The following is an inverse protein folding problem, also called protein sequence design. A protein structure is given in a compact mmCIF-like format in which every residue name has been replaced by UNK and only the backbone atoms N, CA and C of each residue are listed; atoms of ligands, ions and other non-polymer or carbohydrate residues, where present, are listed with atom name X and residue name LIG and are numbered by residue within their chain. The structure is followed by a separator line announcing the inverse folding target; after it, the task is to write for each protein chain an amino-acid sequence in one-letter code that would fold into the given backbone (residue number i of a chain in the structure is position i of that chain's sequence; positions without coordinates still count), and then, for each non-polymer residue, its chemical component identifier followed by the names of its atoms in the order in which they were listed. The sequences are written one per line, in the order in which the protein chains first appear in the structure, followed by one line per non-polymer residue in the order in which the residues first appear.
data_IF_781683277388
#
_entry.id   IF_781683277388
#
_cell.length_a   1.000
_cell.length_b   1.000
_cell.length_c   1.000
_cell.angle_alpha   90.00
_cell.angle_beta   90.00
_cell.angle_gamma   90.00
#
_symmetry.space_group_name_H-M   'P 1'
#
loop_
_entity.id
_entity.type
_entity.pdbx_description
1 polymer ?
#
# COMPACT_ATOMS: atom_id res chain seq x y z
N UNK A 1 -12.35 1.25 8.34
CA UNK A 1 -10.97 2.64 7.83
C UNK A 1 -9.61 1.61 7.92
N UNK A 2 -9.01 2.38 7.38
CA UNK A 2 -7.88 1.89 6.75
C UNK A 2 -6.63 1.16 8.54
N UNK A 3 -7.41 2.39 9.66
CA UNK A 3 -6.47 1.98 10.63
C UNK A 3 -7.28 0.99 11.73
N UNK A 4 -8.48 0.03 10.62
CA UNK A 4 -9.44 -1.06 11.65
C UNK A 4 -10.54 0.06 12.83
N UNK A 5 -10.77 -0.76 14.07
CA UNK A 5 -10.96 0.46 15.30
C UNK A 5 -10.06 1.16 15.52
N UNK A 6 -10.27 2.93 15.69
CA UNK A 6 -9.54 3.73 16.21
C UNK A 6 -9.46 4.78 17.13
N UNK A 7 -8.98 5.36 18.06
CA UNK A 7 -8.80 6.44 18.16
C UNK A 7 -7.95 7.33 17.67
N UNK A 8 -8.57 8.55 17.43
CA UNK A 8 -7.58 10.26 17.13
C UNK A 8 -8.22 11.27 18.02
N UNK A 9 -7.30 11.50 18.47
CA UNK A 9 -6.88 13.06 18.75
C UNK A 9 -6.38 14.05 17.86
N UNK A 10 -6.69 15.06 17.99
CA UNK A 10 -5.56 16.13 17.35
C UNK A 10 -5.98 17.37 18.28
N UNK A 11 -4.83 18.23 18.44
CA UNK A 11 -4.84 19.89 18.70
C UNK A 11 -4.31 20.50 17.33
N UNK A 12 -4.51 21.84 17.21
CA UNK A 12 -3.90 22.67 16.88
C UNK A 12 -4.32 23.91 17.23
N UNK A 13 -2.95 24.52 17.02
CA UNK A 13 -3.60 26.09 17.31
C UNK A 13 -2.42 27.22 15.91
N UNK A 14 -3.25 28.03 15.88
CA UNK A 14 -2.51 28.75 14.68
C UNK A 14 -2.10 30.16 15.26
N UNK A 15 -1.56 30.72 16.56
CA UNK A 15 -1.16 31.62 16.93
C UNK A 15 -0.57 30.98 18.39
N UNK A 16 0.22 30.35 18.54
CA UNK A 16 1.27 29.94 19.50
C UNK A 16 1.99 31.42 20.31
N UNK A 17 1.94 31.43 21.11
CA UNK A 17 2.80 32.79 21.67
C UNK A 17 2.42 33.82 21.67
N UNK A 18 1.33 33.81 20.07
CA UNK A 18 0.89 35.63 19.80
C UNK A 18 1.79 35.89 18.56
N UNK A 19 2.36 34.75 17.83
CA UNK A 19 3.66 35.64 16.84
C UNK A 19 3.16 35.04 15.30
N UNK A 20 1.65 34.02 15.50
CA UNK A 20 1.36 33.55 14.73
C UNK A 20 2.10 32.15 14.12
N UNK A 21 2.53 31.43 14.90
CA UNK A 21 3.15 29.81 14.58
C UNK A 21 2.14 28.85 14.70
N UNK A 22 1.88 28.15 13.72
CA UNK A 22 1.05 26.93 14.17
C UNK A 22 2.11 25.71 15.02
N UNK A 23 1.31 24.91 15.74
CA UNK A 23 1.50 24.07 15.92
C UNK A 23 0.22 23.17 16.00
N UNK A 24 0.75 21.83 15.83
CA UNK A 24 -0.14 20.73 15.37
C UNK A 24 -0.07 19.48 16.32
N UNK A 25 -0.22 18.99 16.71
CA UNK A 25 -0.47 17.22 17.31
C UNK A 25 -1.54 16.62 16.98
N UNK A 26 -1.73 15.40 16.01
CA UNK A 26 -2.43 14.58 15.86
C UNK A 26 -1.39 13.30 16.08
N UNK A 27 -2.68 12.59 16.80
CA UNK A 27 -2.41 10.67 16.74
C UNK A 27 -3.74 10.10 16.51
N UNK A 28 -3.54 9.02 15.54
CA UNK A 28 -4.46 8.27 14.99
C UNK A 28 -3.77 7.08 16.19
N UNK A 29 -4.31 6.06 16.63
CA UNK A 29 -3.97 4.72 17.66
C UNK A 29 -5.10 3.75 17.24
N UNK A 30 -4.90 2.36 16.31
CA UNK A 30 -5.80 1.89 15.66
C UNK A 30 -5.24 0.21 15.84
N UNK A 31 -6.03 -0.90 15.52
CA UNK A 31 -5.76 -2.09 15.59
C UNK A 31 -4.90 -2.50 14.31
N UNK A 32 -4.66 -1.91 13.28
CA UNK A 32 -4.14 -2.05 12.13
C UNK A 32 -2.48 -0.88 12.07
N UNK A 33 -3.10 0.20 12.07
CA UNK A 33 -2.16 1.25 11.96
C UNK A 33 -2.09 2.41 12.92
N UNK A 34 -1.51 2.59 13.83
CA UNK A 34 -0.75 3.45 14.83
C UNK A 34 -0.29 5.03 13.75
N UNK A 35 -0.55 6.02 14.26
CA UNK A 35 -0.17 7.33 13.64
C UNK A 35 0.10 8.65 14.55
N UNK A 36 1.70 9.17 14.93
CA UNK A 36 1.08 10.39 15.54
C UNK A 36 2.07 11.05 15.01
N UNK A 37 1.76 12.31 14.97
CA UNK A 37 2.56 13.64 13.81
C UNK A 37 2.32 15.17 15.02
N UNK A 38 3.42 15.76 14.92
CA UNK A 38 3.90 16.74 15.60
C UNK A 38 4.69 17.74 15.09
N UNK A 39 4.21 18.60 14.26
CA UNK A 39 4.35 19.81 13.22
C UNK A 39 4.72 21.39 14.36
N UNK A 40 5.24 21.77 13.62
CA UNK A 40 5.49 23.14 14.30
C UNK A 40 5.86 24.08 12.45
N UNK A 41 4.99 25.40 12.42
CA UNK A 41 5.10 25.99 11.45
C UNK A 41 5.49 27.29 11.59
N UNK A 42 6.57 28.14 11.28
CA UNK A 42 6.40 29.78 11.30
C UNK A 42 5.80 30.22 9.96
N UNK A 43 5.06 31.08 9.27
CA UNK A 43 4.49 31.56 8.95
C UNK A 43 5.73 32.65 7.81
N UNK A 44 6.23 33.76 8.90
CA UNK A 44 7.04 34.98 8.63
C UNK A 44 8.41 34.76 8.41
N UNK A 45 9.52 34.27 7.95
CA UNK A 45 10.99 33.45 9.00
C UNK A 45 11.63 34.64 8.76
N UNK A 46 11.89 35.29 9.59
CA UNK A 46 12.84 36.61 9.70
C UNK A 46 11.85 37.91 8.95
N UNK A 47 10.89 37.64 9.30
CA UNK A 47 9.79 38.78 8.99
C UNK A 47 9.69 38.94 7.37
N UNK A 48 9.98 37.66 6.80
CA UNK A 48 9.81 37.76 5.02
C UNK A 48 8.49 36.54 5.02
N UNK A 49 7.99 36.21 3.60
CA UNK A 49 6.77 35.87 3.73
C UNK A 49 7.02 34.22 3.46
N UNK A 50 8.38 33.93 3.77
CA UNK A 50 8.80 32.74 4.00
C UNK A 50 8.36 31.65 4.88
N UNK A 51 7.66 30.98 4.40
CA UNK A 51 7.26 29.93 5.98
C UNK A 51 8.46 29.05 5.83
N UNK A 52 8.66 28.53 6.97
CA UNK A 52 9.54 27.86 7.37
C UNK A 52 8.44 26.35 8.54
N UNK A 53 9.27 25.21 8.57
CA UNK A 53 8.65 24.11 9.96
C UNK A 53 9.12 23.10 9.63
N UNK A 54 8.90 21.75 10.64
CA UNK A 54 9.11 21.05 10.95
C UNK A 54 8.26 20.17 11.30
N UNK A 55 8.00 18.71 11.10
CA UNK A 55 7.66 17.36 11.62
C UNK A 55 7.82 16.19 11.97
N UNK A 56 7.68 15.80 12.83
CA UNK A 56 8.30 14.86 13.83
C UNK A 56 6.98 13.68 13.20
N UNK A 57 7.24 12.41 13.19
CA UNK A 57 6.49 11.68 13.30
C UNK A 57 6.56 10.13 13.56
N UNK A 58 5.95 9.48 14.15
CA UNK A 58 5.83 8.10 14.10
C UNK A 58 4.52 6.96 13.60
N UNK A 59 5.06 6.00 12.56
CA UNK A 59 3.75 5.40 11.92
C UNK A 59 4.25 3.94 12.24
N UNK A 60 3.42 3.24 12.09
CA UNK A 60 3.16 1.74 12.55
C UNK A 60 1.90 1.07 11.88
N UNK A 61 2.34 0.11 10.28
CA UNK A 61 1.28 -0.76 10.00
C UNK A 61 1.41 -2.04 10.37
N UNK A 62 0.29 -2.71 10.48
CA UNK A 62 0.55 -4.57 10.64
C UNK A 62 -0.76 -4.80 9.25
N UNK A 63 0.43 -5.89 8.52
CA UNK A 63 0.05 -6.63 7.25
C UNK A 63 -0.56 -7.48 7.86
N UNK A 64 -1.58 -7.96 7.25
CA UNK A 64 -2.25 -9.81 7.24
C UNK A 64 -2.71 -10.68 6.34
N UNK A 65 -2.03 -11.28 5.24
CA UNK A 65 -2.29 -11.66 4.14
C UNK A 65 -3.37 -12.55 4.30
N UNK A 66 -4.58 -12.91 5.37
CA UNK A 66 -6.14 -13.71 5.24
C UNK A 66 -6.35 -12.76 5.20
N UNK A 67 -6.67 -11.61 5.72
CA UNK A 67 -7.87 -10.08 5.93
C UNK A 67 -7.28 -9.13 4.66
N UNK A 68 -6.28 -9.41 3.71
CA UNK A 68 -5.93 -8.41 1.94
C UNK A 68 -6.68 -9.59 1.19
N UNK A 69 -6.37 -11.02 1.27
CA UNK A 69 -7.24 -11.98 0.39
C UNK A 69 -9.03 -11.41 0.42
N UNK A 70 -9.45 -11.46 1.83
CA UNK A 70 -10.62 -11.72 2.39
C UNK A 70 -10.93 -10.42 1.54
N UNK A 71 -10.45 -8.99 1.43
CA UNK A 71 -10.53 -7.87 1.05
C UNK A 71 -10.76 -7.92 -0.39
N UNK A 72 -9.59 -8.67 -1.11
CA UNK A 72 -9.56 -8.96 -2.94
C UNK A 72 -10.81 -9.81 -3.23
N UNK A 73 -11.35 -10.88 -2.68
CA UNK A 73 -12.14 -12.12 -3.08
C UNK A 73 -13.78 -11.29 -2.75
N UNK A 74 -13.75 -10.65 -1.78
CA UNK A 74 -15.49 -10.02 -1.31
C UNK A 74 -15.80 -10.96 -0.22
N UNK A 75 -14.98 -11.97 0.01
CA UNK A 75 -15.63 -13.17 0.77
C UNK A 75 -14.61 -13.11 2.17
N UNK A 76 -15.09 -13.46 3.16
CA UNK A 76 -14.17 -13.86 4.42
C UNK A 76 -13.34 -15.26 4.49
N UNK A 77 -12.20 -15.48 3.68
CA UNK A 77 -11.26 -16.13 3.56
C UNK A 77 -10.17 -16.52 4.62
N UNK A 78 -10.48 -15.91 5.83
CA UNK A 78 -9.68 -16.00 6.85
C UNK A 78 -9.82 -17.17 7.49
N UNK A 79 -10.89 -18.36 7.53
CA UNK A 79 -10.75 -19.91 7.79
C UNK A 79 -9.79 -20.49 6.89
N UNK A 80 -9.86 -20.20 5.21
CA UNK A 80 -9.48 -20.83 4.59
C UNK A 80 -8.06 -20.99 4.44
N UNK A 81 -7.36 -19.90 4.89
CA UNK A 81 -6.32 -19.15 4.83
C UNK A 81 -5.25 -19.79 5.85
N UNK A 82 -6.05 -19.66 7.23
CA UNK A 82 -5.45 -20.54 8.41
C UNK A 82 -5.29 -21.89 8.28
N UNK A 83 -6.50 -22.84 7.73
CA UNK A 83 -5.89 -24.06 7.10
C UNK A 83 -4.43 -24.23 6.82
N UNK A 84 -4.18 -23.40 5.52
CA UNK A 84 -3.36 -23.56 4.77
C UNK A 84 -1.63 -23.38 5.84
N UNK A 85 -2.09 -23.36 6.80
CA UNK A 85 -0.68 -22.83 7.66
C UNK A 85 -0.26 -21.41 7.98
N UNK A 86 -0.45 -20.97 9.27
CA UNK A 86 -0.05 -19.34 9.38
C UNK A 86 1.56 -19.24 9.12
N UNK A 87 2.54 -20.00 8.99
CA UNK A 87 3.82 -20.07 8.66
C UNK A 87 4.06 -19.75 7.01
N UNK A 88 2.63 -20.24 5.94
CA UNK A 88 3.00 -19.85 4.87
C UNK A 88 2.15 -18.27 4.40
N UNK A 89 1.80 -17.75 5.31
CA UNK A 89 1.09 -16.35 5.15
C UNK A 89 2.17 -15.44 5.08
N UNK A 90 1.82 -14.19 4.48
CA UNK A 90 2.78 -12.83 4.52
C UNK A 90 2.05 -12.23 5.54
N UNK A 91 2.34 -12.15 6.76
CA UNK A 91 2.13 -11.41 7.68
C UNK A 91 3.41 -10.52 8.21
N UNK A 92 3.39 -9.15 8.69
CA UNK A 92 4.38 -8.63 9.25
C UNK A 92 4.43 -7.18 9.41
N UNK A 93 4.89 -6.78 10.11
CA UNK A 93 4.55 -5.07 10.96
C UNK A 93 5.63 -4.20 10.47
N UNK A 94 5.34 -3.35 9.96
CA UNK A 94 6.33 -2.21 9.31
C UNK A 94 6.40 -0.98 10.84
N UNK A 95 7.22 -0.68 11.58
CA UNK A 95 7.41 0.53 11.83
C UNK A 95 8.43 1.99 11.25
N UNK A 96 7.95 2.95 11.18
CA UNK A 96 8.68 4.11 10.69
C UNK A 96 8.83 5.24 11.51
N UNK A 97 9.84 6.07 12.11
CA UNK A 97 10.15 6.79 12.73
C UNK A 97 10.91 8.04 12.13
N UNK A 98 10.75 9.20 11.94
CA UNK A 98 11.57 9.85 11.27
C UNK A 98 10.78 11.81 11.56
N UNK A 99 11.82 12.68 10.69
CA UNK A 99 11.34 14.30 10.90
C UNK A 99 11.51 14.02 9.32
N UNK A 100 10.43 15.28 8.88
CA UNK A 100 10.28 16.29 7.88
C UNK A 100 10.65 17.68 8.02
N UNK A 101 11.63 18.77 7.99
CA UNK A 101 11.75 20.19 7.94
C UNK A 101 11.46 20.71 6.52
N UNK A 102 10.54 21.53 5.85
CA UNK A 102 10.65 22.18 4.93
C UNK A 102 10.64 24.06 4.63
N UNK A 103 11.07 24.19 3.34
CA UNK A 103 11.11 26.05 3.36
C UNK A 103 10.14 26.12 2.33
N UNK A 104 9.06 27.31 2.55
CA UNK A 104 8.17 27.69 1.21
C UNK A 104 7.84 28.92 0.52
N UNK A 105 8.44 29.15 -0.23
CA UNK A 105 8.12 31.14 -0.55
C UNK A 105 7.63 31.31 -1.81
N UNK A 106 6.31 31.93 -1.47
CA UNK A 106 5.36 32.56 -2.25
C UNK A 106 5.82 33.54 -3.99
N UNK A 107 5.49 32.87 -4.61
CA UNK A 107 5.60 33.72 -5.95
C UNK A 107 5.13 35.09 -6.00
N UNK A 108 5.72 36.06 -6.02
CA UNK A 108 5.15 37.35 -6.40
C UNK A 108 3.98 37.75 -7.14
N UNK A 109 3.05 38.02 -7.17
CA UNK A 109 1.94 38.38 -7.94
C UNK A 109 1.01 37.17 -9.03
N UNK A 110 1.30 36.19 -7.90
CA UNK A 110 1.15 34.36 -8.29
C UNK A 110 0.14 34.06 -7.10
N UNK A 111 -0.47 33.12 -7.11
CA UNK A 111 -0.87 31.97 -6.42
C UNK A 111 0.15 30.86 -6.52
N UNK A 112 0.94 30.83 -6.47
CA UNK A 112 1.97 29.85 -6.92
C UNK A 112 3.09 30.06 -5.40
N UNK A 113 3.73 28.81 -5.18
CA UNK A 113 4.67 28.72 -4.13
C UNK A 113 5.82 27.56 -4.44
N UNK A 114 6.58 28.03 -4.56
CA UNK A 114 8.17 27.07 -4.68
C UNK A 114 8.04 26.32 -3.33
N UNK A 115 8.93 25.15 -3.04
CA UNK A 115 8.95 24.71 -1.51
C UNK A 115 9.68 23.53 -1.86
N UNK A 116 10.98 23.31 -0.56
CA UNK A 116 11.76 22.49 -0.78
C UNK A 116 11.74 21.86 1.04
N UNK A 117 11.66 20.55 1.09
CA UNK A 117 11.91 19.74 2.14
C UNK A 117 13.09 19.19 2.25
N UNK A 118 13.47 18.59 2.73
CA UNK A 118 14.06 17.53 3.73
C UNK A 118 13.70 16.48 4.67
N UNK A 119 13.97 15.73 4.87
CA UNK A 119 13.07 14.33 5.49
C UNK A 119 14.68 12.97 5.69
N UNK A 120 14.21 13.05 6.76
CA UNK A 120 14.97 11.62 7.51
C UNK A 120 14.14 10.63 8.12
N UNK A 121 13.98 9.42 7.44
CA UNK A 121 13.26 8.67 8.64
C UNK A 121 14.35 7.11 8.49
N UNK A 122 14.04 6.61 9.80
CA UNK A 122 14.20 5.01 10.06
C UNK A 122 12.65 4.32 10.22
N UNK A 123 12.87 2.93 8.91
CA UNK A 123 11.76 2.27 9.42
C UNK A 123 12.52 0.69 9.49
N UNK A 124 11.96 -0.17 10.35
CA UNK A 124 11.79 -1.77 10.32
C UNK A 124 10.36 -2.38 10.09
N UNK A 125 11.07 -3.18 9.16
CA UNK A 125 9.91 -4.30 8.62
C UNK A 125 9.94 -5.72 9.68
N UNK A 126 9.06 -6.10 10.86
CA UNK A 126 9.10 -7.54 11.38
C UNK A 126 8.30 -8.36 10.88
N UNK A 127 9.05 -8.96 10.07
CA UNK A 127 8.44 -10.35 9.68
C UNK A 127 7.94 -11.47 10.52
N UNK A 128 6.32 -11.81 10.81
CA UNK A 128 5.66 -12.52 11.67
C UNK A 128 5.58 -13.86 11.21
N UNK A 129 5.51 -14.11 10.13
CA UNK A 129 5.96 -15.86 9.27
C UNK A 129 6.94 -15.66 8.20
N UNK A 130 7.58 -17.03 8.31
CA UNK A 130 8.76 -17.20 7.38
C UNK A 130 8.23 -17.44 6.24
N UNK A 131 6.78 -17.10 5.52
CA UNK A 131 6.63 -16.69 4.47
C UNK A 131 7.01 -15.24 4.22
N UNK A 132 6.64 -14.16 4.94
CA UNK A 132 6.79 -13.24 5.13
C UNK A 132 8.83 -12.77 5.12
N UNK A 133 9.55 -13.45 5.99
CA UNK A 133 10.90 -13.28 5.99
C UNK A 133 11.52 -13.54 5.31
N UNK A 134 11.29 -14.80 4.14
CA UNK A 134 11.56 -15.18 2.72
C UNK A 134 11.43 -14.15 1.73
N UNK A 135 10.09 -13.64 1.64
CA UNK A 135 9.80 -12.16 0.50
C UNK A 135 10.52 -10.99 1.08
N UNK A 136 10.75 -10.36 1.99
CA UNK A 136 11.26 -9.35 2.33
C UNK A 136 12.73 -9.45 2.24
N UNK A 137 13.18 -10.55 2.90
CA UNK A 137 14.99 -10.78 2.98
C UNK A 137 15.71 -11.20 1.84
N UNK A 138 14.57 -11.95 0.21
CA UNK A 138 15.04 -12.38 -0.75
C UNK A 138 14.40 -11.71 -1.78
N UNK A 139 13.85 -10.88 -1.97
CA UNK A 139 13.38 -9.90 -2.71
C UNK A 139 14.34 -9.14 -3.06
N UNK A 140 15.19 -8.42 -3.57
CA UNK A 140 16.81 -7.43 -4.15
C UNK A 140 15.97 -6.06 -3.99
N UNK A 141 15.85 -5.82 -3.15
CA UNK A 141 15.31 -4.15 -3.23
C UNK A 141 16.81 -3.35 -2.51
N UNK A 142 17.44 -3.61 -1.78
CA UNK A 142 18.18 -2.80 -1.48
C UNK A 142 20.08 -3.28 -2.47
N UNK A 143 20.20 -3.86 -3.28
CA UNK A 143 20.56 -4.22 -4.43
C UNK A 143 21.82 -5.21 -3.64
N UNK A 144 21.96 -6.03 -2.93
CA UNK A 144 23.17 -6.43 -1.68
C UNK A 144 22.55 -7.38 -2.43
N UNK A 145 24.41 -8.78 -2.10
CA UNK A 145 24.21 -9.85 -1.99
C UNK A 145 23.84 -10.59 -0.76
N UNK A 146 23.18 -11.77 -0.23
CA UNK A 146 22.69 -12.33 0.50
C UNK A 146 21.69 -11.73 0.72
N UNK A 147 20.55 -11.73 1.95
CA UNK A 147 20.04 -11.47 2.44
C UNK A 147 19.37 -9.87 2.77
N UNK A 148 18.48 -9.36 2.66
CA UNK A 148 18.36 -7.51 3.16
C UNK A 148 18.12 -7.40 4.34
N UNK A 149 18.49 -6.67 4.95
CA UNK A 149 18.43 -5.95 6.37
C UNK A 149 16.95 -5.24 6.54
N UNK A 150 16.61 -5.68 7.37
CA UNK A 150 14.69 -5.09 7.34
C UNK A 150 14.40 -4.14 8.63
N UNK A 151 15.49 -4.09 9.62
CA UNK A 151 15.91 -3.51 10.74
C UNK A 151 16.96 -2.22 9.75
N UNK A 152 16.55 -0.94 10.63
CA UNK A 152 17.26 0.04 10.47
C UNK A 152 17.62 0.75 9.01
N UNK A 153 16.40 0.16 8.09
CA UNK A 153 16.36 1.12 6.79
C UNK A 153 16.28 2.35 6.91
N UNK A 154 17.20 2.89 6.26
CA UNK A 154 17.51 4.76 6.69
C UNK A 154 17.26 5.20 5.53
N UNK A 155 16.15 6.38 5.29
CA UNK A 155 15.46 7.03 3.98
C UNK A 155 15.92 8.37 3.94
N UNK A 156 17.22 9.31 3.37
CA UNK A 156 17.29 10.77 3.43
C UNK A 156 16.90 11.59 2.21
N UNK A 157 16.02 12.08 2.04
CA UNK A 157 15.49 12.40 1.12
C UNK A 157 15.38 13.68 1.03
N UNK A 158 15.52 14.63 -0.47
CA UNK A 158 15.02 15.95 -0.86
C UNK A 158 14.04 15.90 -1.63
N UNK A 159 12.62 17.29 -1.23
CA UNK A 159 11.53 17.30 -2.57
C UNK A 159 11.34 18.49 -2.50
N UNK A 160 11.90 19.12 -3.69
CA UNK A 160 11.68 20.10 -4.56
C UNK A 160 10.09 19.98 -4.80
N UNK A 161 9.16 21.39 -4.78
CA UNK A 161 7.84 21.51 -4.90
C UNK A 161 7.18 22.41 -5.24
N UNK A 162 6.32 22.47 -6.35
CA UNK A 162 5.68 23.27 -7.09
C UNK A 162 4.06 23.21 -6.39
N UNK A 163 3.61 24.61 -6.06
CA UNK A 163 2.02 24.68 -5.75
C UNK A 163 1.43 25.76 -6.41
N UNK A 164 -0.29 25.14 -6.72
CA UNK A 164 -0.41 26.39 -6.94
C UNK A 164 -1.77 26.06 -6.88
N UNK A 165 -2.82 27.10 -6.08
CA UNK A 165 -3.80 26.79 -5.21
C UNK A 165 -4.75 28.39 -5.43
N UNK A 166 -6.08 28.34 -6.47
CA UNK A 166 -6.62 29.45 -6.75
C UNK A 166 -8.35 28.99 -5.78
N UNK A 167 -8.12 27.70 -5.10
CA UNK A 167 -9.36 27.06 -4.83
C UNK A 167 -9.65 28.13 -3.76
N UNK A 168 -11.00 28.61 -3.81
CA UNK A 168 -11.80 29.35 -3.08
C UNK A 168 -12.53 29.06 -1.68
N UNK A 169 -12.75 28.02 -1.41
CA UNK A 169 -12.84 27.29 0.05
C UNK A 169 -11.99 26.16 0.31
N UNK A 170 -11.44 25.46 1.30
CA UNK A 170 -10.79 24.53 1.56
C UNK A 170 -11.56 23.53 1.90
N UNK A 171 -12.64 23.58 2.39
CA UNK A 171 -13.69 22.32 2.76
C UNK A 171 -14.44 22.23 1.52
N UNK A 172 -15.14 23.04 1.30
CA UNK A 172 -16.33 23.32 0.16
C UNK A 172 -16.24 24.49 -0.75
N UNK A 173 -15.16 23.88 -1.73
CA UNK A 173 -14.31 24.21 -2.90
C UNK A 173 -15.64 24.42 -4.01
N UNK A 174 -16.05 25.70 -4.71
CA UNK A 174 -17.17 25.79 -5.47
C UNK A 174 -16.73 26.63 -7.11
N UNK A 175 -15.21 26.97 -6.70
CA UNK A 175 -14.89 27.45 -7.56
C UNK A 175 -13.13 27.48 -7.41
N UNK A 176 -12.15 27.43 -8.61
CA UNK A 176 -10.66 27.68 -8.66
C UNK A 176 -10.15 25.99 -9.02
N UNK A 177 -8.77 26.67 -9.17
CA UNK A 177 -7.68 24.77 -9.29
C UNK A 177 -6.27 25.03 -8.47
N UNK A 178 -6.04 23.87 -7.93
CA UNK A 178 -4.82 23.70 -6.66
C UNK A 178 -4.10 22.27 -8.44
N UNK A 179 -3.02 23.00 -8.35
CA UNK A 179 -1.93 21.88 -8.49
C UNK A 179 -0.53 22.20 -8.06
N UNK A 180 -0.30 20.31 -7.35
CA UNK A 180 0.76 20.49 -6.72
C UNK A 180 1.49 19.60 -7.53
N UNK A 181 2.73 19.47 -7.83
CA UNK A 181 4.51 18.88 -8.21
C UNK A 181 5.01 18.87 -7.34
N UNK A 182 5.87 17.39 -7.19
CA UNK A 182 6.86 16.99 -6.04
C UNK A 182 7.54 16.16 -6.75
N UNK A 183 8.93 16.07 -6.24
CA UNK A 183 9.66 15.12 -6.53
C UNK A 183 10.81 14.77 -5.36
N UNK A 184 10.69 13.77 -4.91
CA UNK A 184 11.57 12.74 -4.23
C UNK A 184 12.69 12.46 -4.52
N UNK A 185 13.59 12.51 -4.03
CA UNK A 185 14.98 11.97 -4.24
C UNK A 185 15.69 11.78 -2.92
N UNK A 186 15.57 10.46 -2.94
CA UNK A 186 16.25 9.55 -1.83
C UNK A 186 17.96 8.75 -1.97
N UNK A 187 18.45 9.03 -0.90
CA UNK A 187 19.41 8.42 -0.86
C UNK A 187 20.80 9.03 -1.53
N UNK A 188 21.79 8.15 -2.13
CA UNK A 188 22.47 8.86 -2.95
C UNK A 188 23.74 9.82 -1.98
N UNK A 189 24.10 11.11 -2.52
CA UNK A 189 24.64 11.61 -1.58
C UNK A 189 24.34 12.09 -0.38
N UNK A 190 22.69 12.25 -0.25
CA UNK A 190 22.14 12.45 0.78
C UNK A 190 22.52 11.29 2.03
N UNK A 191 23.23 10.32 1.66
CA UNK A 191 23.38 9.12 2.86
C UNK A 191 22.04 7.85 2.61
N UNK A 192 21.91 7.54 3.54
CA UNK A 192 21.27 6.18 3.89
C UNK A 192 20.97 4.76 2.95
N UNK A 193 20.21 4.13 2.70
CA UNK A 193 20.39 2.88 2.27
C UNK A 193 19.31 2.45 1.35
N UNK A 194 18.67 3.53 1.02
CA UNK A 194 17.31 3.00 0.28
C UNK A 194 17.86 4.19 -0.95
N UNK A 195 17.89 4.00 -2.35
CA UNK A 195 17.90 5.09 -3.52
C UNK A 195 16.73 4.94 -4.38
N UNK A 196 15.52 5.74 -4.27
CA UNK A 196 14.68 6.27 -4.93
C UNK A 196 14.30 7.92 -5.70
N UNK A 197 14.00 7.59 -6.73
CA UNK A 197 12.79 8.88 -7.45
C UNK A 197 11.61 8.82 -7.25
N UNK A 198 11.07 9.67 -6.77
CA UNK A 198 9.48 9.82 -6.01
C UNK A 198 8.81 11.18 -7.29
N UNK A 199 8.33 11.13 -8.30
CA UNK A 199 7.88 12.11 -8.87
C UNK A 199 5.64 12.07 -8.81
N UNK A 200 5.67 12.92 -8.20
CA UNK A 200 4.22 13.04 -8.03
C UNK A 200 3.43 14.54 -8.28
N UNK A 201 2.46 14.30 -8.88
CA UNK A 201 1.34 15.25 -9.76
C UNK A 201 0.25 15.06 -8.74
N UNK A 202 -0.80 15.90 -8.51
CA UNK A 202 -2.20 16.28 -8.02
C UNK A 202 -2.64 18.03 -8.53
N UNK A 203 -3.67 17.50 -8.86
CA UNK A 203 -4.35 18.17 -9.36
C UNK A 203 -6.01 18.16 -9.27
N UNK A 204 -6.58 19.35 -8.86
CA UNK A 204 -7.80 19.91 -8.94
C UNK A 204 -8.50 20.97 -9.38
N UNK A 205 -9.55 20.57 -10.27
CA UNK A 205 -10.40 21.84 -11.11
C UNK A 205 -11.87 21.28 -10.11
N UNK A 206 -12.60 22.68 -9.46
CA UNK A 206 -13.93 23.04 -9.21
C UNK A 206 -14.19 24.53 -10.07
N UNK A 207 -15.40 24.53 -10.65
CA UNK A 207 -16.19 25.04 -11.65
C UNK A 207 -17.94 25.10 -11.51
N UNK A 208 -18.57 26.39 -11.25
CA UNK A 208 -20.35 26.15 -11.38
C UNK A 208 -20.26 24.96 -12.27
N UNK A 209 -21.85 24.01 -11.97
CA UNK A 209 -22.26 23.05 -12.53
C UNK A 209 -23.29 23.99 -13.91
N UNK A 210 -24.33 23.39 -14.22
CA UNK A 210 -25.59 23.65 -14.95
C UNK A 210 -26.53 24.58 -13.95
N UNK A 211 -26.78 24.70 -13.04
CA UNK A 211 -27.20 25.75 -11.82
C UNK A 211 -26.30 26.44 -11.48
N UNK A 212 -26.76 27.51 -11.06
CA UNK A 212 -25.38 28.65 -9.96
C UNK A 212 -25.06 27.76 -8.80
N UNK A 213 -25.93 27.25 -8.28
CA UNK A 213 -25.89 26.50 -7.05
C UNK A 213 -24.66 25.36 -6.85
N UNK A 214 -25.14 24.69 -8.40
CA UNK A 214 -24.06 23.09 -8.20
C UNK A 214 -22.73 23.67 -8.82
N UNK A 215 -22.15 22.45 -8.57
CA UNK A 215 -20.42 22.74 -8.57
C UNK A 215 -20.28 21.16 -9.69
N UNK A 216 -18.97 21.35 -10.16
CA UNK A 216 -18.15 20.30 -11.20
C UNK A 216 -17.07 20.15 -10.31
N UNK A 217 -16.86 19.28 -9.92
CA UNK A 217 -14.94 18.90 -8.86
C UNK A 217 -13.98 17.90 -9.96
N UNK A 218 -13.29 18.12 -10.41
CA UNK A 218 -12.32 17.60 -11.05
C UNK A 218 -11.28 17.10 -10.27
N UNK A 219 -10.62 16.33 -10.13
CA UNK A 219 -9.07 15.59 -9.51
C UNK A 219 -8.44 14.67 -10.28
N UNK A 220 -7.15 14.93 -10.26
CA UNK A 220 -6.30 13.60 -10.85
C UNK A 220 -4.81 13.95 -9.90
N UNK A 221 -4.68 12.42 -9.45
CA UNK A 221 -3.45 12.00 -8.65
C UNK A 221 -2.72 11.07 -9.92
N UNK A 222 -1.30 11.25 -9.50
CA UNK A 222 -0.23 10.84 -10.80
C UNK A 222 0.73 10.49 -10.02
N UNK A 223 0.98 9.34 -9.99
CA UNK A 223 2.14 8.85 -8.45
C UNK A 223 3.43 7.83 -9.65
N UNK A 224 4.27 8.15 -9.36
CA UNK A 224 5.20 7.09 -9.85
C UNK A 224 6.77 6.65 -9.06
N UNK A 225 6.99 5.58 -8.63
CA UNK A 225 7.99 5.36 -7.56
C UNK A 225 9.44 4.89 -8.43
N UNK A 226 10.60 4.50 -8.65
CA UNK A 226 11.27 3.74 -8.97
C UNK A 226 12.96 4.32 -8.10
N UNK A 227 13.53 2.69 -8.42
CA UNK A 227 14.84 2.66 -7.98
C UNK A 227 15.95 3.30 -8.75
N UNK A 228 17.20 3.41 -8.38
CA UNK A 228 18.35 4.28 -9.29
C UNK A 228 19.42 3.62 -8.20
N UNK A 229 21.08 3.61 -8.96
CA UNK A 229 22.31 3.26 -8.87
C UNK A 229 22.11 1.38 -8.10
N UNK A 230 21.43 0.93 -9.29
CA UNK A 230 21.22 -0.69 -9.38
C UNK A 230 19.98 -1.14 -8.24
N UNK A 231 19.50 -0.29 -7.38
CA UNK A 231 18.41 -0.45 -6.41
C UNK A 231 16.99 -0.38 -6.97
N UNK A 232 16.12 -1.10 -6.08
CA UNK A 232 14.78 -0.93 -6.59
C UNK A 232 14.09 -0.48 -5.31
N UNK A 233 12.77 -0.01 -5.43
CA UNK A 233 12.33 0.95 -4.23
C UNK A 233 11.40 -0.52 -3.93
N UNK A 234 11.60 -0.21 -2.59
CA UNK A 234 11.07 -1.31 -1.27
C UNK A 234 9.53 -1.50 -1.56
N UNK A 235 8.76 -2.60 -1.72
CA UNK A 235 7.88 -3.00 -1.74
C UNK A 235 6.73 -2.24 -0.85
N UNK A 236 7.44 -2.21 0.25
CA UNK A 236 6.17 -1.06 1.01
C UNK A 236 6.32 0.30 0.72
N UNK A 237 7.04 0.95 0.13
CA UNK A 237 7.16 2.16 -0.46
C UNK A 237 6.49 2.22 -1.71
N UNK A 238 5.79 1.15 -2.68
CA UNK A 238 4.98 1.15 -3.69
C UNK A 238 3.70 1.79 -3.35
N UNK A 239 3.16 1.68 -4.54
CA UNK A 239 1.81 2.31 -4.48
C UNK A 239 0.69 1.03 -4.10
N UNK A 240 -0.44 1.30 -3.72
CA UNK A 240 -1.27 0.78 -3.00
C UNK A 240 -2.81 1.63 -3.35
N UNK A 241 -4.05 1.47 -3.87
CA UNK A 241 -4.28 2.73 -3.84
C UNK A 241 -6.01 1.79 -4.15
N UNK A 242 -7.53 2.06 -4.04
CA UNK A 242 -8.90 2.07 -3.54
C UNK A 242 -9.15 2.87 -2.34
N UNK A 243 -10.40 2.87 -1.86
CA UNK A 243 -10.89 3.00 -1.10
C UNK A 243 -11.77 4.67 -1.25
N UNK A 244 -12.26 5.12 -0.19
CA UNK A 244 -12.81 6.56 -0.35
C UNK A 244 -12.00 7.91 -0.97
N UNK A 245 -11.07 7.85 -0.63
CA UNK A 245 -9.75 8.82 -0.85
C UNK A 245 -9.35 8.66 -2.28
N UNK A 246 -9.20 7.75 -3.11
CA UNK A 246 -8.88 7.02 -4.29
C UNK A 246 -10.19 6.78 -5.40
N UNK A 247 -10.44 5.43 -5.33
CA UNK A 247 -11.36 4.72 -6.33
C UNK A 247 -12.22 4.62 -4.85
N UNK A 248 -13.66 5.37 -5.19
CA UNK A 248 -14.81 4.31 -4.26
C UNK A 248 -15.39 3.41 -4.62
N UNK A 249 -15.92 2.58 -3.75
CA UNK A 249 -16.45 1.56 -4.46
C UNK A 249 -15.41 0.34 -4.17
N UNK A 250 -14.00 0.63 -4.24
CA UNK A 250 -13.20 -0.60 -4.05
C UNK A 250 -12.94 -0.50 -2.41
N UNK A 251 -12.41 -1.52 -1.91
CA UNK A 251 -11.86 -1.97 -0.65
C UNK A 251 -10.31 -0.85 -0.51
N UNK A 252 -9.93 -0.30 0.73
CA UNK A 252 -8.35 0.00 0.80
C UNK A 252 -7.45 -1.22 0.05
N UNK A 253 -6.91 -0.48 -0.43
CA UNK A 253 -5.29 -1.01 -1.00
C UNK A 253 -5.80 -2.25 -2.08
N UNK A 254 -7.26 -2.43 -2.45
CA UNK A 254 -7.38 -3.31 -3.35
C UNK A 254 -6.96 -3.46 -4.36
N UNK A 255 -6.97 -2.02 -5.41
CA UNK A 255 -5.98 -1.61 -6.54
C UNK A 255 -4.91 -1.88 -6.36
N UNK A 256 -3.64 -3.30 -6.49
CA UNK A 256 -2.61 -3.48 -6.48
C UNK A 256 -2.50 -4.33 -7.57
N UNK A 257 -1.19 -4.37 -7.64
CA UNK A 257 -0.82 -5.53 -8.82
C UNK A 257 -0.83 -7.34 -7.88
N UNK A 258 -0.82 -8.13 -8.72
CA UNK A 258 -0.45 -9.52 -7.85
C UNK A 258 0.80 -10.43 -8.60
N UNK A 259 1.39 -10.69 -7.86
CA UNK A 259 2.41 -11.49 -8.58
C UNK A 259 2.93 -12.65 -7.38
N UNK A 260 3.89 -13.68 -8.50
CA UNK A 260 4.12 -14.98 -7.84
C UNK A 260 5.37 -14.48 -7.61
N UNK A 261 6.54 -14.70 -6.28
CA UNK A 261 7.50 -15.07 -5.66
C UNK A 261 7.64 -16.28 -5.73
N UNK A 262 9.25 -16.90 -6.51
CA UNK A 262 9.92 -18.46 -5.97
C UNK A 262 10.28 -18.38 -4.99
N UNK A 263 9.33 -19.96 -3.73
CA UNK A 263 9.80 -19.79 -2.61
C UNK A 263 9.72 -21.55 -2.69
N UNK A 264 10.93 -21.94 -1.42
CA UNK A 264 10.47 -23.46 -0.87
C UNK A 264 9.38 -23.36 -0.07
N UNK A 265 8.52 -24.22 0.12
CA UNK A 265 7.49 -24.72 0.44
C UNK A 265 7.24 -26.06 1.47
N UNK A 266 6.93 -26.11 2.91
CA UNK A 266 6.81 -27.27 3.18
C UNK A 266 5.61 -28.24 3.60
N UNK A 267 5.56 -29.51 2.70
CA UNK A 267 4.32 -30.37 2.64
C UNK A 267 4.47 -31.38 3.49
N UNK A 268 3.33 -31.93 3.90
CA UNK A 268 3.05 -32.81 4.73
C UNK A 268 3.42 -33.98 3.86
N UNK A 269 3.75 -35.24 4.77
CA UNK A 269 3.87 -36.45 3.57
C UNK A 269 2.90 -37.34 3.76
N UNK A 270 2.17 -38.12 3.22
CA UNK A 270 0.99 -38.89 3.57
C UNK A 270 2.01 -40.65 3.29
N UNK A 271 0.95 -41.29 3.81
CA UNK A 271 0.70 -42.57 3.39
C UNK A 271 0.06 -42.96 2.49
N UNK A 272 -0.56 -43.92 1.93
CA UNK A 272 -0.87 -44.68 0.59
C UNK A 272 -2.23 -44.34 1.20
N UNK A 273 -2.78 -44.66 2.55
CA UNK A 273 -4.18 -44.67 2.28
C UNK A 273 -4.69 -42.93 3.35
N UNK A 274 -3.73 -42.08 3.02
CA UNK A 274 -4.31 -40.66 3.34
C UNK A 274 -3.59 -40.53 4.59
N UNK A 275 -3.35 -41.25 5.34
CA UNK A 275 -2.95 -40.52 6.50
C UNK A 275 -1.94 -40.01 6.83
N UNK A 276 -1.11 -38.84 8.33
CA UNK A 276 -0.04 -38.11 8.58
C UNK A 276 1.11 -39.33 8.14
N UNK A 277 2.05 -39.59 7.12
CA UNK A 277 3.39 -40.34 7.41
C UNK A 277 3.70 -39.89 8.81
N UNK A 278 4.49 -40.84 9.55
CA UNK A 278 5.28 -40.15 10.65
C UNK A 278 6.92 -40.32 10.38
N UNK A 279 7.84 -39.57 10.99
CA UNK A 279 9.37 -40.04 10.79
C UNK A 279 9.79 -39.90 12.43
N UNK A 280 10.29 -40.74 12.65
CA UNK A 280 11.63 -40.74 13.87
C UNK A 280 12.33 -39.61 14.47
N UNK A 281 12.44 -38.90 15.03
CA UNK A 281 13.62 -37.72 15.31
C UNK A 281 14.14 -38.13 16.51
N UNK A 282 15.38 -37.42 17.05
CA UNK A 282 15.56 -37.51 18.29
C UNK A 282 15.31 -35.89 18.90
N UNK A 283 14.77 -35.71 20.22
CA UNK A 283 14.26 -34.81 20.66
C UNK A 283 15.65 -34.16 21.71
N UNK A 284 15.73 -33.11 21.59
CA UNK A 284 16.92 -32.05 22.50
C UNK A 284 17.42 -33.08 23.93
N UNK A 285 16.38 -33.79 24.02
CA UNK A 285 16.29 -34.49 25.26
C UNK A 285 17.13 -35.96 25.23
N UNK A 286 17.38 -36.55 23.99
CA UNK A 286 18.12 -37.85 23.45
C UNK A 286 17.27 -38.85 23.25
N UNK A 287 15.92 -38.59 23.62
CA UNK A 287 14.40 -39.33 23.13
C UNK A 287 14.13 -39.42 21.88
N UNK A 288 13.61 -40.63 21.41
CA UNK A 288 13.24 -41.18 20.09
C UNK A 288 11.91 -40.58 20.51
N UNK A 289 11.29 -39.31 19.20
CA UNK A 289 9.80 -38.93 19.02
C UNK A 289 9.38 -39.28 17.81
N UNK A 290 8.09 -39.43 17.37
CA UNK A 290 7.30 -39.76 16.36
C UNK A 290 6.80 -37.94 16.06
N UNK A 291 7.08 -37.41 14.63
CA UNK A 291 6.38 -36.24 14.21
C UNK A 291 6.17 -36.64 13.13
N UNK A 292 5.06 -35.68 12.75
CA UNK A 292 4.57 -35.70 11.34
C UNK A 292 5.64 -35.55 10.27
N UNK A 293 5.94 -36.16 9.45
CA UNK A 293 6.69 -36.26 8.16
C UNK A 293 6.81 -35.13 6.88
N UNK A 294 7.42 -34.23 6.53
CA UNK A 294 7.15 -32.97 5.88
C UNK A 294 8.52 -32.88 4.95
N UNK A 295 8.02 -32.67 3.65
CA UNK A 295 9.28 -32.05 2.47
C UNK A 295 8.94 -31.23 2.02
N UNK A 296 10.61 -30.48 1.78
CA UNK A 296 10.90 -29.30 0.91
C UNK A 296 10.01 -29.74 -0.28
N UNK A 297 9.81 -28.66 -1.25
CA UNK A 297 9.10 -28.52 -2.59
C UNK A 297 9.26 -26.95 -3.12
N UNK A 298 9.36 -27.18 -4.63
CA UNK A 298 9.32 -26.25 -4.97
C UNK A 298 8.15 -25.27 -4.98
N UNK A 299 7.92 -24.72 -4.75
CA UNK A 299 6.78 -23.58 -5.19
C UNK A 299 6.54 -22.22 -5.61
N UNK A 300 5.79 -21.39 -5.15
CA UNK A 300 5.19 -19.50 -5.44
C UNK A 300 4.57 -19.22 -4.11
N UNK A 301 4.70 -18.50 -3.53
CA UNK A 301 4.04 -17.39 -2.88
C UNK A 301 3.13 -16.55 -3.55
N UNK A 302 2.32 -16.04 -3.37
CA UNK A 302 1.53 -15.39 -3.70
C UNK A 302 1.60 -13.80 -3.11
N UNK A 303 2.10 -12.36 -3.45
CA UNK A 303 2.02 -11.45 -3.05
C UNK A 303 1.25 -10.35 -3.43
N UNK A 304 1.17 -9.36 -2.96
CA UNK A 304 0.72 -8.05 -3.55
C UNK A 304 1.90 -7.15 -3.45
N UNK A 305 3.06 -6.64 -4.43
CA UNK A 305 4.32 -6.24 -4.36
C UNK A 305 3.69 -4.62 -3.98
N UNK A 306 2.65 -4.23 -4.37
CA UNK A 306 2.12 -2.89 -4.76
C UNK A 306 2.52 -2.24 -6.21
N UNK A 307 2.22 -1.25 -6.98
CA UNK A 307 2.27 -0.40 -8.25
C UNK A 307 3.73 0.28 -8.09
N UNK A 308 4.43 0.50 -9.24
CA UNK A 308 5.11 1.52 -9.41
C UNK A 308 4.65 2.90 -10.10
N UNK A 309 3.54 2.77 -10.36
CA UNK A 309 2.46 3.46 -10.72
C UNK A 309 1.66 3.37 -10.42
N UNK A 310 0.41 5.41 -10.32
CA UNK A 310 -0.50 4.85 -9.50
C UNK A 310 -1.49 6.15 -10.00
N UNK A 311 -2.39 6.16 -10.98
CA UNK A 311 -3.01 7.27 -11.39
C UNK A 311 -4.66 7.33 -11.20
N UNK A 312 -4.92 8.11 -10.63
CA UNK A 312 -6.45 7.77 -10.14
C UNK A 312 -7.16 9.57 -10.79
N UNK A 313 -8.25 9.44 -10.87
CA UNK A 313 -8.91 9.80 -11.58
C UNK A 313 -10.74 10.86 -11.22
N UNK A 314 -11.32 11.38 -10.58
CA UNK A 314 -12.20 11.30 -9.71
C UNK A 314 -13.39 13.20 -10.30
N UNK A 315 -14.28 12.81 -10.75
CA UNK A 315 -15.23 13.58 -11.15
C UNK A 315 -16.33 13.54 -10.41
N UNK A 316 -17.10 14.87 -10.37
CA UNK A 316 -18.17 14.91 -9.12
C UNK A 316 -19.07 16.03 -9.95
N UNK A 317 -20.47 15.68 -9.56
CA UNK A 317 -21.24 16.57 -9.89
C UNK A 317 -21.80 17.11 -8.57
N UNK A 318 -21.76 17.86 -8.06
CA UNK A 318 -22.39 18.63 -6.40
C UNK A 318 -23.50 19.20 -6.75
N UNK A 319 -24.79 18.85 -6.17
CA UNK A 319 -25.85 19.57 -6.11
C UNK A 319 -26.38 19.89 -4.18
N UNK A 320 -26.44 21.08 -3.52
CA UNK A 320 -26.37 21.17 -3.21
C UNK A 320 -28.22 21.19 -2.47
N UNK A 321 -28.58 20.53 -0.98
CA UNK A 321 -30.35 20.36 -1.28
C UNK A 321 -30.93 21.36 -0.42
N UNK A 322 -30.06 21.17 0.66
CA UNK A 322 -30.92 22.08 1.68
C UNK A 322 -29.55 22.06 2.98
N UNK A 323 -29.32 23.18 3.09
CA UNK A 323 -28.38 23.73 4.48
C UNK A 323 -26.94 23.08 4.20
N UNK A 324 -26.57 22.11 5.08
CA UNK A 324 -24.76 21.55 4.75
C UNK A 324 -25.09 19.99 4.23
N UNK A 325 -26.29 20.10 3.72
CA UNK A 325 -26.54 18.81 2.60
C UNK A 325 -26.32 18.93 1.24
N UNK A 326 -25.42 18.16 0.90
CA UNK A 326 -25.05 18.04 -0.60
C UNK A 326 -25.13 16.85 -1.47
N UNK A 327 -26.17 16.43 -2.34
CA UNK A 327 -25.34 15.47 -3.32
C UNK A 327 -24.87 15.34 -4.21
N UNK A 328 -23.80 14.58 -4.23
CA UNK A 328 -22.74 14.35 -5.35
C UNK A 328 -23.11 12.79 -6.32
N UNK A 329 -22.99 13.34 -7.29
CA UNK A 329 -23.00 12.02 -8.33
C UNK A 329 -21.85 11.82 -8.80
N UNK A 330 -20.69 10.77 -9.33
CA UNK A 330 -19.39 10.39 -8.99
C UNK A 330 -19.11 9.44 -10.29
N UNK A 331 -18.14 9.59 -10.60
CA UNK A 331 -16.95 8.78 -11.17
C UNK A 331 -15.48 8.94 -11.03
N UNK A 332 -15.51 7.29 -10.61
CA UNK A 332 -14.19 7.60 -10.12
C UNK A 332 -13.29 6.44 -11.06
N UNK A 333 -11.72 6.34 -11.45
CA UNK A 333 -11.21 5.70 -12.11
C UNK A 333 -9.88 5.52 -11.79
N UNK A 334 -9.26 4.27 -11.49
CA UNK A 334 -7.79 3.64 -10.67
C UNK A 334 -6.93 3.15 -11.57
N UNK A 335 -5.35 3.30 -11.80
CA UNK A 335 -4.84 2.41 -12.42
C UNK A 335 -3.44 2.31 -11.22
N UNK A 336 -3.08 0.62 -10.77
CA UNK A 336 -1.99 0.62 -10.04
C UNK A 336 -1.17 -0.53 -10.96
N UNK A 337 -0.15 -0.32 -11.72
CA UNK A 337 0.82 -1.00 -12.72
C UNK A 337 2.06 -1.22 -11.72
N UNK A 338 2.86 -2.26 -12.34
CA UNK A 338 4.19 -2.64 -12.10
C UNK A 338 4.68 -2.34 -13.61
N UNK A 339 5.48 -1.13 -13.74
CA UNK A 339 5.44 -1.00 -14.91
C UNK A 339 6.93 -1.78 -14.97
N UNK A 340 8.02 -1.36 -14.29
CA UNK A 340 9.63 -1.71 -13.63
C UNK A 340 9.53 -3.39 -13.31
N UNK A 341 9.43 -4.02 -14.56
CA UNK A 341 9.78 -5.18 -13.51
C UNK A 341 11.08 -5.60 -13.37
N UNK A 342 11.75 -5.08 -13.18
CA UNK A 342 13.28 -4.81 -12.73
C UNK A 342 13.00 -4.63 -11.27
N UNK A 343 11.76 -3.78 -10.78
CA UNK A 343 11.37 -4.25 -9.04
C UNK A 343 11.01 -5.51 -8.49
N UNK A 344 10.96 -6.46 -9.82
CA UNK A 344 10.50 -7.89 -8.93
C UNK A 344 11.57 -8.85 -9.28
N UNK A 345 12.79 -8.13 -8.72
CA UNK A 345 14.28 -8.56 -8.86
C UNK A 345 14.58 -9.73 -7.64
N UNK A 346 14.84 -10.45 -7.87
CA UNK A 346 14.74 -11.59 -6.94
C UNK A 346 15.98 -11.69 -6.61
N UNK A 347 16.98 -11.88 -4.91
CA UNK A 347 18.42 -12.08 -4.77
C UNK A 347 18.94 -12.85 -5.45
N UNK A 348 20.12 -12.87 -6.41
CA UNK A 348 20.68 -13.95 -7.48
C UNK A 348 21.54 -15.31 -6.57
N UNK A 349 21.66 -15.32 -5.46
CA UNK A 349 22.30 -15.71 -4.52
C UNK A 349 21.10 -16.60 -3.92
N UNK A 350 19.80 -16.40 -3.87
CA UNK A 350 18.47 -17.21 -3.59
C UNK A 350 18.14 -18.11 -4.73
N UNK A 351 18.20 -17.03 -5.98
CA UNK A 351 17.55 -17.62 -7.06
C UNK A 351 18.66 -19.09 -7.50
N UNK A 352 19.92 -19.11 -7.44
CA UNK A 352 20.64 -19.98 -7.47
C UNK A 352 20.57 -21.39 -6.13
N UNK A 353 20.30 -20.80 -5.25
CA UNK A 353 20.10 -22.03 -4.34
C UNK A 353 18.97 -22.78 -4.43
N UNK A 354 17.50 -22.22 -4.96
CA UNK A 354 16.47 -22.45 -5.16
C UNK A 354 16.72 -23.76 -6.69
N UNK A 355 17.28 -22.62 -7.69
CA UNK A 355 17.36 -24.15 -8.52
C UNK A 355 18.46 -24.77 -8.33
N UNK A 356 19.75 -24.63 -7.65
CA UNK A 356 20.50 -25.89 -7.22
C UNK A 356 19.81 -27.18 -6.36
N UNK A 357 18.30 -26.46 -5.42
CA UNK A 357 17.80 -27.83 -5.26
C UNK A 357 16.74 -28.56 -5.61
N UNK A 358 16.15 -27.37 -6.69
CA UNK A 358 15.10 -27.96 -7.26
C UNK A 358 15.27 -27.38 -9.01
N UNK A 359 15.93 -28.07 -9.40
CA UNK A 359 16.82 -28.19 -10.98
C UNK A 359 15.34 -28.12 -12.18
N UNK A 360 14.07 -28.73 -11.44
CA UNK A 360 13.66 -29.20 -12.54
C UNK A 360 12.77 -27.53 -12.71
N UNK A 361 12.07 -26.69 -11.42
CA UNK A 361 11.13 -25.82 -11.40
C UNK A 361 12.23 -24.62 -12.26
N UNK A 362 13.13 -24.59 -12.70
CA UNK A 362 14.10 -22.89 -13.43
C UNK A 362 13.31 -21.90 -12.93
N UNK A 363 13.16 -21.52 -11.72
CA UNK A 363 12.57 -20.44 -11.16
C UNK A 363 13.43 -19.36 -12.06
N UNK A 364 12.88 -18.23 -12.34
CA UNK A 364 12.65 -16.89 -13.21
C UNK A 364 13.73 -16.06 -11.98
N UNK A 365 14.70 -15.24 -12.49
CA UNK A 365 15.07 -13.98 -11.60
C UNK A 365 14.30 -13.45 -11.06
N UNK A 366 13.10 -12.81 -11.78
CA UNK A 366 12.32 -11.92 -11.11
C UNK A 366 11.08 -12.96 -10.82
N UNK A 367 9.82 -12.15 -9.66
CA UNK A 367 9.05 -12.53 -9.62
C UNK A 367 8.12 -12.63 -10.67
N UNK A 368 7.01 -13.26 -10.88
CA UNK A 368 6.07 -13.59 -11.76
C UNK A 368 4.95 -12.52 -11.90
N UNK A 369 4.26 -11.56 -12.71
CA UNK A 369 2.89 -11.15 -12.55
C UNK A 369 1.73 -11.89 -12.72
N UNK A 370 0.86 -12.10 -12.06
CA UNK A 370 -0.16 -12.74 -12.42
C UNK A 370 -0.97 -11.73 -13.33
N UNK A 371 -1.18 -12.78 -14.77
CA UNK A 371 -1.99 -11.92 -15.73
C UNK A 371 -3.30 -11.25 -15.72
N UNK A 372 -3.57 -10.35 -16.08
CA UNK A 372 -5.15 -9.61 -15.66
C UNK A 372 -5.75 -8.99 -14.93
N UNK A 373 -4.75 -8.46 -13.57
CA UNK A 373 -4.38 -8.21 -12.42
C UNK A 373 -4.12 -6.55 -12.33
N UNK A 374 -3.92 -6.34 -13.80
CA UNK A 374 -3.37 -5.14 -13.47
C UNK A 374 -4.57 -3.65 -14.70
N UNK A 375 -5.80 -4.01 -15.20
CA UNK A 375 -6.18 -3.11 -15.86
C UNK A 375 -6.67 -2.35 -14.97
N UNK A 376 -7.71 -0.86 -15.45
CA UNK A 376 -8.06 0.08 -14.90
C UNK A 376 -9.30 -0.30 -14.28
N UNK A 377 -9.45 0.34 -13.11
CA UNK A 377 -10.87 0.20 -12.43
C UNK A 377 -11.78 1.41 -12.54
N UNK A 378 -13.05 1.06 -12.02
CA UNK A 378 -13.91 2.32 -12.15
C UNK A 378 -14.86 2.17 -11.81
N UNK A 379 -15.16 3.25 -11.17
CA UNK A 379 -16.47 3.00 -9.60
C UNK A 379 -17.32 4.59 -10.19
N UNK A 380 -18.71 4.51 -9.89
CA UNK A 380 -19.81 5.18 -10.62
C UNK A 380 -20.76 4.70 -8.88
N UNK A 381 -21.41 6.22 -8.68
CA UNK A 381 -22.31 6.25 -8.02
C UNK A 381 -23.18 7.31 -7.22
N UNK A 382 -23.82 7.77 -6.39
CA UNK A 382 -24.56 8.92 -5.62
C UNK A 382 -23.73 8.45 -4.37
N UNK A 383 -23.57 9.87 -3.24
CA UNK A 383 -22.51 10.21 -2.54
C UNK A 383 -24.07 11.26 -1.90
N UNK A 384 -23.95 11.11 -0.74
CA UNK A 384 -24.44 11.86 -0.26
C UNK A 384 -23.44 12.68 1.11
N UNK A 385 -23.55 13.78 1.26
CA UNK A 385 -22.67 14.57 1.58
C UNK A 385 -23.00 15.63 3.31
N UNK A 386 -23.18 15.10 4.32
CA UNK A 386 -23.18 16.51 5.68
C UNK A 386 -22.51 16.93 6.10
N UNK A 387 -22.24 18.29 5.42
CA UNK A 387 -21.03 18.97 6.57
C UNK A 387 -21.36 19.11 7.87
N UNK A 388 -20.68 18.65 8.82
CA UNK A 388 -20.65 18.48 10.26
C UNK A 388 -19.87 19.88 10.88
N UNK A 389 -20.69 21.27 11.54
CA UNK A 389 -19.89 22.22 11.82
C UNK A 389 -18.86 22.05 12.99
N UNK A 390 -18.78 21.23 13.43
CA UNK A 390 -18.32 20.96 15.02
C UNK A 390 -16.82 20.28 14.59
N UNK A 391 -16.99 18.96 13.02
CA UNK A 391 -15.87 18.28 13.90
C UNK A 391 -15.01 19.16 11.87
N UNK A 392 -15.55 19.88 11.41
CA UNK A 392 -15.10 20.23 9.93
C UNK A 392 -15.14 20.04 8.90
N UNK A 393 -15.92 18.65 8.87
CA UNK A 393 -15.31 17.49 8.21
C UNK A 393 -16.61 17.40 7.60
N UNK A 394 -16.70 16.32 6.70
CA UNK A 394 -17.94 16.07 5.98
C UNK A 394 -18.04 14.43 5.82
N UNK A 395 -19.59 14.32 7.31
CA UNK A 395 -19.95 12.89 6.94
C UNK A 395 -20.15 12.32 5.50
N UNK A 396 -19.74 11.43 5.06
CA UNK A 396 -20.50 10.77 3.96
C UNK A 396 -21.25 9.28 3.81
N UNK A 397 -22.28 9.46 3.11
CA UNK A 397 -22.69 8.10 2.38
C UNK A 397 -22.66 7.99 1.66
N UNK A 398 -22.24 6.52 0.81
CA UNK A 398 -22.51 6.99 -1.10
C UNK A 398 -22.50 5.04 -1.40
N UNK A 399 -23.19 5.17 -2.04
CA UNK A 399 -23.72 3.62 -2.88
C UNK A 399 -22.65 3.97 -4.20
N UNK A 400 -22.39 3.05 -4.49
CA UNK A 400 -21.25 2.76 -5.81
C UNK A 400 -21.14 1.25 -6.30
N UNK A 401 -21.09 1.73 -8.11
CA UNK A 401 -21.45 0.50 -9.22
C UNK A 401 -20.14 0.46 -9.58
N UNK A 402 -19.64 -0.80 -9.56
CA UNK A 402 -18.17 -0.89 -9.88
C UNK A 402 -18.84 -1.43 -11.64
N UNK A 403 -18.03 -0.71 -12.90
CA UNK A 403 -18.31 -1.27 -14.46
C UNK A 403 -17.09 -2.29 -14.56
N UNK A 404 -16.00 -1.53 -14.28
CA UNK A 404 -14.47 -2.18 -14.32
C UNK A 404 -13.55 -3.04 -13.08
N UNK A 405 -14.09 -4.30 -13.17
CA UNK A 405 -13.39 -5.05 -12.38
C UNK A 405 -12.90 -6.08 -12.54
N UNK A 406 -12.31 -6.74 -12.00
CA UNK A 406 -11.29 -8.03 -11.94
C UNK A 406 -12.41 -8.93 -11.56
N UNK A 407 -12.70 -10.02 -12.51
CA UNK A 407 -13.04 -10.91 -11.77
C UNK A 407 -12.72 -12.21 -12.76
N UNK A 408 -11.62 -13.17 -12.15
CA UNK A 408 -11.15 -14.23 -12.07
C UNK A 408 -10.35 -14.99 -11.79
N UNK A 409 -9.56 -16.04 -11.80
CA UNK A 409 -8.95 -16.99 -11.17
C UNK A 409 -7.21 -16.69 -11.17
N UNK A 410 -6.84 -16.63 -10.17
CA UNK A 410 -5.49 -16.62 -10.17
C UNK A 410 -4.74 -17.34 -9.49
N UNK A 411 -3.84 -18.32 -10.04
CA UNK A 411 -3.22 -19.28 -10.02
C UNK A 411 -1.41 -19.41 -10.09
N UNK A 412 -0.69 -19.70 -9.19
CA UNK A 412 1.36 -19.77 -9.66
C UNK A 412 1.15 -20.76 -10.30
N UNK A 413 2.19 -20.64 -11.27
CA UNK A 413 2.81 -21.74 -11.92
C UNK A 413 3.03 -22.50 -11.22
N UNK A 414 3.01 -24.13 -11.39
CA UNK A 414 3.17 -25.22 -10.93
C UNK A 414 4.21 -25.88 -11.17
N UNK A 415 5.34 -26.01 -9.95
CA UNK A 415 6.72 -25.87 -10.30
C UNK A 415 6.94 -27.70 -9.71
N UNK A 416 5.55 -27.81 -8.62
CA UNK A 416 6.47 -29.21 -7.98
C UNK A 416 5.92 -30.68 -9.18
N UNK A 417 7.01 -31.46 -8.98
CA UNK A 417 7.00 -32.30 -10.07
C UNK A 417 6.46 -33.84 -8.78
N UNK A 418 5.98 -34.98 -9.37
CA UNK A 418 5.79 -35.91 -9.06
C UNK A 418 6.97 -36.64 -8.21
N UNK A 419 8.29 -36.64 -8.89
CA UNK A 419 9.29 -37.36 -8.54
C UNK A 419 9.81 -37.17 -7.26
N UNK A 420 9.34 -35.87 -7.20
CA UNK A 420 9.88 -35.59 -5.52
C UNK A 420 9.41 -36.02 -4.36
N UNK A 421 8.35 -37.20 -4.91
CA UNK A 421 7.24 -37.31 -3.42
C UNK A 421 7.50 -38.77 -3.14
N UNK A 422 7.10 -39.54 -2.46
CA UNK A 422 7.20 -41.01 -2.43
C UNK A 422 6.31 -41.91 -2.51
N UNK A 423 4.96 -41.11 -3.01
CA UNK A 423 3.50 -41.68 -2.99
C UNK A 423 2.69 -40.73 -3.84
N UNK A 424 1.94 -41.05 -4.38
CA UNK A 424 0.79 -40.41 -5.16
C UNK A 424 -0.25 -39.30 -4.10
N UNK A 425 -0.65 -40.10 -3.13
CA UNK A 425 -1.21 -39.38 -1.88
C UNK A 425 -0.39 -37.88 -1.34
N UNK A 426 0.84 -38.38 -1.34
CA UNK A 426 1.73 -37.05 -0.78
C UNK A 426 1.84 -35.86 -2.02
N UNK A 427 2.16 -36.29 -3.43
CA UNK A 427 1.90 -35.37 -4.31
C UNK A 427 0.97 -34.71 -4.50
N UNK A 428 -0.60 -35.76 -4.34
CA UNK A 428 -1.82 -35.03 -4.38
C UNK A 428 -1.75 -34.04 -3.31
N UNK A 429 -1.46 -34.20 -2.35
CA UNK A 429 -1.71 -32.98 -1.02
C UNK A 429 -0.76 -31.64 -1.15
N UNK A 430 0.40 -32.44 -1.72
CA UNK A 430 1.66 -31.65 -2.29
C UNK A 430 0.84 -30.38 -2.81
N UNK A 431 0.18 -30.76 -3.80
CA UNK A 431 -0.27 -30.25 -5.04
C UNK A 431 -1.46 -29.01 -4.44
N UNK A 432 -2.28 -29.83 -3.77
CA UNK A 432 -3.42 -29.06 -3.11
C UNK A 432 -2.46 -27.77 -2.34
N UNK A 433 -1.86 -28.08 -1.73
CA UNK A 433 -0.92 -26.87 -0.81
C UNK A 433 -0.24 -26.16 -1.88
N UNK A 434 0.20 -26.41 -2.71
CA UNK A 434 1.18 -25.39 -3.56
C UNK A 434 0.64 -24.70 -4.30
N UNK A 435 -0.41 -25.53 -5.41
CA UNK A 435 -1.10 -25.12 -6.44
C UNK A 435 -2.40 -24.47 -6.33
N UNK A 436 -2.60 -23.46 -4.88
CA UNK A 436 -4.01 -23.57 -4.40
C UNK A 436 -4.83 -22.16 -5.49
N UNK A 437 -5.51 -22.25 -6.29
CA UNK A 437 -6.50 -21.48 -6.91
C UNK A 437 -6.79 -20.52 -6.35
N UNK A 438 -6.88 -18.94 -6.21
CA UNK A 438 -6.96 -18.19 -5.43
C UNK A 438 -8.20 -17.51 -6.57
N UNK A 439 -9.28 -16.93 -5.24
CA UNK A 439 -10.49 -16.11 -6.45
C UNK A 439 -10.03 -14.97 -6.21
N UNK A 440 -10.15 -13.90 -7.52
CA UNK A 440 -9.95 -12.56 -7.32
C UNK A 440 -10.87 -11.93 -8.01
N UNK A 441 -11.88 -11.87 -7.31
CA UNK A 441 -13.60 -10.85 -7.58
C UNK A 441 -13.60 -10.10 -6.84
N UNK A 442 -13.49 -8.78 -7.50
CA UNK A 442 -13.83 -7.70 -6.99
C UNK A 442 -15.39 -7.40 -6.63
N UNK A 443 -16.04 -6.57 -6.00
CA UNK A 443 -17.54 -6.37 -5.61
C UNK A 443 -18.05 -5.66 -6.99
N UNK A 444 -19.04 -6.14 -7.24
CA UNK A 444 -19.86 -5.02 -8.19
C UNK A 444 -20.82 -4.00 -7.25
N UNK A 445 -20.89 -3.81 -6.41
CA UNK A 445 -21.71 -2.98 -5.24
C UNK A 445 -21.15 -2.66 -4.41
N UNK A 446 -20.86 -1.40 -3.89
CA UNK A 446 -20.25 -1.23 -2.39
C UNK A 446 -21.40 0.10 -1.77
N UNK A 447 -21.67 -0.22 -0.91
CA UNK A 447 -22.67 1.01 0.25
C UNK A 447 -21.63 0.96 0.91
N UNK A 448 -21.23 2.16 1.99
CA UNK A 448 -19.81 2.56 2.69
C UNK A 448 -20.21 4.15 3.28
N UNK A 449 -20.03 3.98 4.47
CA UNK A 449 -20.08 5.82 5.06
C UNK A 449 -19.29 6.14 5.11
N UNK A 450 -18.37 7.12 5.57
CA UNK A 450 -17.15 7.90 6.53
C UNK A 450 -17.23 9.12 6.36
N UNK A 451 -16.00 9.53 7.33
CA UNK A 451 -16.38 10.94 7.49
C UNK A 451 -14.74 11.72 6.66
N UNK A 452 -14.60 12.31 6.32
CA UNK A 452 -13.61 13.06 5.35
C UNK A 452 -14.25 13.53 4.01
N UNK A 453 -13.24 14.35 2.97
CA UNK A 453 -13.43 14.76 2.12
C UNK A 453 -12.64 13.51 1.10
N UNK A 454 -13.27 13.34 -0.51
CA UNK A 454 -12.49 12.65 -1.41
C UNK A 454 -11.45 12.95 -1.86
N UNK A 455 -11.37 14.61 -2.25
CA UNK A 455 -10.59 15.61 -2.83
C UNK A 455 -10.44 17.02 -2.41
#
# INVERSE_FOLDING_TARGET
GISGSFLGFGYSTNNLVGLGETLSLQATLGTIQDNVTLGFTEPYLFDKPLQAGFTVFFSRFDYNQARQASILSGTNLTALYNQLGQQNLLNYTSNSKGFTTFLSYPLKRSFARLGISYGYSVQSVNTLTSAATSYYTYLNFLNINGPNQLDGIRSSSITPSFTYNTVNHPITPTAGKELSVSIQFTGSVLGGNVNQIEPVIDAKYFRRGLAKSHVIGLHFSGRYITGFGGKTAAPFNRFYIGGENDVRGFDFFAITPIAFVPIEATVPLLNNDGTPRQQRIINSSGFPVFVPASKPVASYQLVTPGGDTALVANAEYRIPIFGPVTLAAFFDAGLNRLLNTNQLNINPERITQLNGEFPSASFPAKAVIAPGTQPIRASTGLELQVLMPVVNAPFRVYFAYNPWIVNQFVQPPIVTDRSFFPNQASFLNGLAQVGNIFPYYEKRTMFRFTVGRTF
#
